data_IF_609103416196
#
_entry.id   IF_609103416196
#
_cell.length_a   1.000
_cell.length_b   1.000
_cell.length_c   1.000
_cell.angle_alpha   90.00
_cell.angle_beta   90.00
_cell.angle_gamma   90.00
#
_symmetry.space_group_name_H-M   'P 1'
#
loop_
_entity.id
_entity.type
_entity.pdbx_description
1 polymer ?
#
# COMPACT_ATOMS: atom_id res chain seq x y z
N UNK A 1 8.98 24.53 9.73
CA UNK A 1 8.75 23.44 10.34
C UNK A 1 9.29 22.75 9.07
N UNK A 2 10.27 22.10 8.87
CA UNK A 2 10.13 21.11 7.94
C UNK A 2 8.93 20.22 7.89
N UNK A 3 7.97 20.41 6.68
CA UNK A 3 6.55 19.26 6.53
C UNK A 3 7.36 18.16 6.64
N UNK A 4 6.29 17.21 7.47
CA UNK A 4 6.40 15.89 7.83
C UNK A 4 6.04 14.87 6.30
N UNK A 5 7.22 14.64 5.71
CA UNK A 5 6.93 13.86 4.10
C UNK A 5 5.79 12.91 4.39
N UNK A 6 5.59 12.25 5.57
CA UNK A 6 4.34 11.51 5.80
C UNK A 6 3.51 12.04 5.78
N UNK A 7 3.03 13.27 6.53
CA UNK A 7 2.09 13.78 6.89
C UNK A 7 1.59 14.45 5.55
N UNK A 8 2.79 14.91 4.37
CA UNK A 8 2.11 15.78 3.63
C UNK A 8 1.70 14.65 2.11
N UNK A 9 2.56 13.85 2.08
CA UNK A 9 2.10 12.55 1.07
C UNK A 9 1.10 11.87 1.56
N UNK A 10 0.46 11.72 2.96
CA UNK A 10 -0.94 10.97 3.12
C UNK A 10 -1.66 11.71 3.12
N UNK A 11 -2.24 13.08 3.24
CA UNK A 11 -2.68 14.02 2.88
C UNK A 11 -2.96 14.40 0.80
N UNK A 12 -1.52 14.12 0.66
CA UNK A 12 -2.00 14.05 -0.65
C UNK A 12 -2.56 12.92 -1.53
N UNK A 13 -2.47 11.52 -0.75
CA UNK A 13 -2.96 10.11 -1.24
C UNK A 13 -4.26 10.35 -1.32
N UNK A 14 -4.57 10.30 0.37
CA UNK A 14 -5.75 10.54 0.32
C UNK A 14 -7.01 11.69 -0.43
N UNK A 15 -6.38 12.57 -0.80
CA UNK A 15 -6.79 13.33 -1.72
C UNK A 15 -7.02 12.99 -3.12
N UNK A 16 -5.63 12.67 -3.63
CA UNK A 16 -5.76 11.91 -4.97
C UNK A 16 -6.88 10.57 -4.83
N UNK A 17 -7.09 9.62 -4.19
CA UNK A 17 -7.96 8.93 -3.61
C UNK A 17 -9.45 9.09 -4.09
N UNK A 18 -9.89 10.78 -3.49
CA UNK A 18 -11.27 10.94 -3.53
C UNK A 18 -11.32 11.12 -4.42
N UNK A 19 -10.43 11.82 -5.88
CA UNK A 19 -10.35 12.12 -7.26
C UNK A 19 -10.24 10.73 -8.10
N UNK A 20 -9.74 9.86 -7.58
CA UNK A 20 -9.75 8.98 -8.39
C UNK A 20 -10.64 8.11 -8.36
N UNK A 21 -11.38 8.08 -6.93
CA UNK A 21 -12.86 7.43 -6.92
C UNK A 21 -14.10 8.00 -7.96
N UNK A 22 -14.01 9.41 -8.24
CA UNK A 22 -14.69 10.60 -8.81
C UNK A 22 -14.41 9.91 -10.59
N UNK A 23 -13.32 9.88 -10.85
CA UNK A 23 -12.70 9.77 -11.97
C UNK A 23 -13.38 8.24 -12.46
N UNK A 24 -13.01 7.22 -11.81
CA UNK A 24 -13.68 6.01 -11.87
C UNK A 24 -15.06 6.57 -11.81
N UNK A 25 -16.21 7.11 -11.39
CA UNK A 25 -17.32 6.78 -11.75
C UNK A 25 -17.74 7.26 -13.16
N UNK A 26 -16.95 8.15 -13.38
CA UNK A 26 -16.57 8.77 -15.12
C UNK A 26 -16.47 7.87 -16.49
N UNK A 27 -15.42 7.25 -15.92
CA UNK A 27 -14.75 5.98 -16.81
C UNK A 27 -16.04 4.82 -17.22
N UNK A 28 -16.80 4.29 -15.96
CA UNK A 28 -17.69 3.48 -16.02
C UNK A 28 -18.58 4.16 -16.64
N UNK A 29 -19.30 5.16 -15.98
CA UNK A 29 -20.25 5.88 -17.05
C UNK A 29 -20.04 6.10 -18.65
N UNK A 30 -19.00 6.62 -19.22
CA UNK A 30 -18.48 6.16 -20.60
C UNK A 30 -18.39 5.14 -20.90
N UNK A 31 -18.11 4.20 -20.49
CA UNK A 31 -17.90 2.86 -20.89
C UNK A 31 -19.50 2.59 -21.40
N UNK A 32 -20.36 2.41 -20.27
CA UNK A 32 -21.47 2.00 -20.41
C UNK A 32 -22.49 2.15 -21.79
N UNK A 33 -21.76 3.29 -22.38
CA UNK A 33 -22.37 3.94 -23.52
C UNK A 33 -22.98 5.65 -23.36
N UNK A 34 -22.45 6.37 -22.38
CA UNK A 34 -22.90 7.45 -21.98
C UNK A 34 -22.50 8.59 -23.27
N UNK A 35 -23.39 9.21 -23.76
CA UNK A 35 -23.09 10.23 -25.44
C UNK A 35 -23.04 11.33 -24.36
N UNK A 36 -22.99 11.48 -23.17
CA UNK A 36 -22.41 13.03 -23.07
C UNK A 36 -21.00 13.09 -22.33
N UNK A 37 -20.13 12.30 -22.82
CA UNK A 37 -18.55 12.38 -22.00
C UNK A 37 -18.23 12.09 -23.10
N UNK A 38 -17.02 13.44 -23.71
CA UNK A 38 -15.91 12.91 -24.76
C UNK A 38 -14.84 12.25 -24.14
N UNK A 39 -14.75 10.79 -25.06
CA UNK A 39 -13.74 10.02 -24.44
C UNK A 39 -12.23 9.89 -23.97
N UNK A 40 -11.73 11.01 -25.42
CA UNK A 40 -10.82 11.21 -25.14
C UNK A 40 -10.02 12.78 -24.36
N UNK A 41 -10.75 13.09 -23.62
CA UNK A 41 -10.97 14.07 -22.26
C UNK A 41 -10.74 13.04 -21.32
N UNK A 42 -11.55 12.48 -21.08
CA UNK A 42 -11.57 11.09 -20.01
C UNK A 42 -10.20 10.33 -20.01
N UNK A 43 -9.58 10.21 -20.90
CA UNK A 43 -8.19 8.80 -20.96
C UNK A 43 -7.38 10.17 -20.97
N UNK A 44 -7.39 11.32 -21.68
CA UNK A 44 -6.42 12.26 -20.70
C UNK A 44 -6.56 12.37 -19.13
N UNK A 45 -7.54 12.97 -18.78
CA UNK A 45 -7.81 13.20 -17.46
C UNK A 45 -7.06 12.07 -16.55
N UNK A 46 -7.55 10.69 -16.99
CA UNK A 46 -7.29 9.20 -16.77
C UNK A 46 -5.25 9.62 -16.11
N UNK A 47 -4.95 9.81 -17.66
CA UNK A 47 -3.33 9.33 -18.20
C UNK A 47 -2.94 11.12 -16.95
N UNK A 48 -3.27 12.00 -16.64
CA UNK A 48 -2.95 13.08 -15.96
C UNK A 48 -2.84 12.78 -14.48
N UNK A 49 -3.84 11.93 -14.32
CA UNK A 49 -4.20 11.61 -13.22
C UNK A 49 -3.38 10.36 -12.12
N UNK A 50 -2.86 9.75 -13.04
CA UNK A 50 -2.07 8.85 -12.55
C UNK A 50 -0.58 10.03 -13.13
N UNK A 51 -0.14 10.11 -13.33
CA UNK A 51 0.95 10.77 -13.90
C UNK A 51 0.96 11.78 -12.54
N UNK A 52 0.33 12.80 -12.34
CA UNK A 52 0.72 13.71 -10.76
C UNK A 52 0.97 12.53 -9.49
N UNK A 53 0.00 11.71 -9.54
CA UNK A 53 0.73 10.23 -8.52
C UNK A 53 1.96 9.68 -8.41
N UNK A 54 2.67 9.50 -9.49
CA UNK A 54 4.11 8.94 -9.48
C UNK A 54 5.17 10.12 -9.65
N UNK A 55 4.40 11.71 -9.55
CA UNK A 55 5.68 12.67 -9.82
C UNK A 55 5.71 13.32 -8.12
N UNK A 56 4.66 13.03 -7.80
CA UNK A 56 4.56 14.07 -5.93
C UNK A 56 5.07 12.07 -5.50
N UNK A 57 4.79 10.91 -5.79
CA UNK A 57 5.95 9.87 -5.47
C UNK A 57 7.17 9.82 -5.84
N UNK A 58 7.71 10.50 -6.62
CA UNK A 58 9.32 10.74 -6.86
C UNK A 58 9.44 11.66 -6.00
N UNK A 59 9.26 12.57 -6.05
CA UNK A 59 9.34 13.81 -4.78
C UNK A 59 9.90 13.35 -3.35
N UNK A 60 8.70 12.47 -2.93
CA UNK A 60 8.68 11.86 -1.78
C UNK A 60 9.73 10.66 -1.40
N UNK A 61 9.97 10.01 -2.62
CA UNK A 61 11.00 9.47 -2.52
C UNK A 61 12.55 9.72 -2.65
N UNK A 62 12.33 10.74 -3.33
CA UNK A 62 14.15 11.87 -3.25
C UNK A 62 14.07 12.42 -1.50
N UNK A 63 12.64 12.43 -0.71
CA UNK A 63 12.72 13.03 0.64
C UNK A 63 12.90 11.75 1.70
N UNK A 64 12.50 10.56 1.57
CA UNK A 64 12.30 9.04 2.34
C UNK A 64 12.04 8.15 1.38
N UNK A 65 13.30 7.16 1.20
CA UNK A 65 13.04 6.26 0.48
C UNK A 65 11.68 5.20 1.62
N UNK A 66 13.60 5.24 2.35
CA UNK A 66 12.31 4.27 3.27
C UNK A 66 10.71 3.75 3.37
N UNK A 67 10.18 5.06 4.11
CA UNK A 67 8.91 5.31 3.90
C UNK A 67 8.07 4.98 2.68
N UNK A 68 8.26 5.31 1.45
CA UNK A 68 8.02 4.59 -0.16
C UNK A 68 8.15 3.26 -0.37
N UNK A 69 9.46 2.68 0.43
CA UNK A 69 9.21 1.18 0.44
C UNK A 69 8.25 0.92 1.59
N UNK A 70 7.63 0.98 2.66
CA UNK A 70 6.93 0.85 3.64
C UNK A 70 5.29 1.51 4.10
N UNK A 71 4.75 2.03 3.11
CA UNK A 71 3.65 3.49 2.76
C UNK A 71 2.72 2.67 4.10
N UNK A 72 2.40 3.84 4.47
CA UNK A 72 1.59 3.23 6.04
C UNK A 72 0.05 3.72 5.62
N UNK A 73 -0.14 4.65 4.15
CA UNK A 73 -1.47 4.65 3.45
C UNK A 73 -2.22 4.06 2.87
N UNK A 74 -1.19 2.21 2.66
CA UNK A 74 -1.90 1.31 1.96
C UNK A 74 -2.32 0.67 3.06
N UNK A 75 -2.73 -0.35 2.69
CA UNK A 75 -3.83 -1.60 3.34
C UNK A 75 -2.29 -2.78 3.34
N UNK A 76 -2.58 -3.81 4.66
CA UNK A 76 -2.16 -4.93 4.38
C UNK A 76 -1.90 -5.50 3.11
N UNK A 77 -2.69 -5.88 2.55
CA UNK A 77 -3.53 -6.37 1.30
C UNK A 77 -3.19 -5.87 -0.19
N UNK A 78 -2.86 -4.44 -0.13
CA UNK A 78 -2.48 -3.86 -0.81
C UNK A 78 -0.99 -4.11 -1.07
N UNK A 79 -0.39 -4.10 0.33
CA UNK A 79 1.64 -4.04 -0.05
C UNK A 79 1.28 -5.31 -0.50
N UNK A 80 0.74 -6.75 0.00
CA UNK A 80 1.36 -7.57 -0.27
C UNK A 80 1.31 -8.40 -1.77
N UNK A 81 0.31 -7.31 -2.42
CA UNK A 81 0.87 -7.20 -3.96
C UNK A 81 1.55 -6.32 -4.67
N UNK A 82 2.39 -5.91 -4.00
CA UNK A 82 3.41 -4.99 -4.55
C UNK A 82 4.74 -5.79 -4.95
N UNK A 83 5.27 -5.11 -6.40
CA UNK A 83 6.34 -6.19 -6.47
C UNK A 83 7.95 -5.22 -5.90
N UNK A 84 7.74 -4.24 -6.09
CA UNK A 84 8.68 -3.13 -5.85
C UNK A 84 8.22 -2.60 -4.89
N UNK A 85 7.48 -1.19 -5.22
CA UNK A 85 6.81 -0.55 -4.52
C UNK A 85 5.20 -0.31 -4.90
N UNK A 86 4.53 -0.61 -6.00
CA UNK A 86 3.31 -0.61 -6.22
C UNK A 86 3.05 -2.18 -7.54
N UNK A 87 2.07 -2.23 -7.76
CA UNK A 87 1.54 -3.34 -8.30
C UNK A 87 2.84 -3.76 -9.63
N UNK A 88 2.91 -4.72 -10.08
CA UNK A 88 4.37 -5.04 -11.37
C UNK A 88 3.25 -4.81 -12.34
N UNK A 89 3.89 -4.23 -13.62
CA UNK A 89 3.37 -3.94 -15.03
C UNK A 89 3.06 -4.34 -15.54
N UNK A 90 3.38 -5.61 -15.63
CA UNK A 90 2.44 -6.76 -16.21
C UNK A 90 1.34 -7.31 -15.80
N UNK A 91 0.86 -6.74 -14.23
CA UNK A 91 -0.74 -6.64 -14.06
C UNK A 91 -1.75 -6.12 -15.23
N UNK A 92 -1.21 -4.97 -15.84
CA UNK A 92 -1.71 -4.46 -16.41
C UNK A 92 -2.39 -4.97 -17.99
N UNK A 93 -1.79 -5.88 -18.38
CA UNK A 93 -2.33 -6.56 -19.24
C UNK A 93 -3.31 -7.83 -18.86
N UNK A 94 -3.70 -8.07 -17.82
CA UNK A 94 -5.21 -8.71 -17.48
C UNK A 94 -6.10 -7.87 -17.69
N UNK A 95 -5.84 -6.43 -17.57
CA UNK A 95 -7.26 -5.51 -17.69
C UNK A 95 -7.24 -5.17 -19.46
N UNK A 96 -6.36 -5.32 -20.23
CA UNK A 96 -6.60 -5.50 -21.74
C UNK A 96 -6.94 -7.09 -22.71
N UNK A 97 -6.38 -8.13 -21.92
CA UNK A 97 -7.26 -9.20 -22.68
C UNK A 97 -8.34 -9.09 -22.05
N UNK A 98 -9.35 -8.29 -22.12
CA UNK A 98 -10.60 -8.12 -21.79
C UNK A 98 -11.02 -7.30 -23.01
N UNK A 99 -10.92 -6.68 -23.27
CA UNK A 99 -10.43 -5.91 -24.81
C UNK A 99 -11.16 -6.83 -25.88
N UNK A 100 -12.00 -5.98 -26.49
CA UNK A 100 -12.16 -6.53 -27.89
C UNK A 100 -10.68 -5.77 -29.30
N UNK A 101 -9.75 -6.54 -29.18
CA UNK A 101 -8.80 -6.08 -29.72
C UNK A 101 -8.38 -6.59 -31.47
N UNK A 102 -7.52 -5.64 -31.97
CA UNK A 102 -7.98 -6.61 -33.57
C UNK A 102 -6.35 -7.31 -33.30
N UNK A 103 -6.35 -8.12 -34.76
CA UNK A 103 -5.21 -8.84 -34.45
C UNK A 103 -3.80 -8.37 -34.49
N UNK A 104 -3.70 -7.10 -35.19
CA UNK A 104 -2.83 -6.05 -34.98
C UNK A 104 -2.69 -5.45 -33.78
N UNK A 105 -3.79 -4.57 -33.14
CA UNK A 105 -3.59 -4.69 -31.50
C UNK A 105 -3.20 -5.95 -30.92
N UNK A 106 -3.27 -6.80 -30.86
CA UNK A 106 -3.10 -7.99 -30.24
C UNK A 106 -2.16 -8.42 -30.15
N UNK A 107 -0.46 -8.31 -31.20
CA UNK A 107 0.40 -8.18 -31.76
C UNK A 107 1.00 -7.40 -31.29
N UNK A 108 0.67 -5.75 -31.84
CA UNK A 108 1.59 -4.52 -30.80
C UNK A 108 1.36 -4.95 -29.11
N UNK A 109 0.60 -5.11 -28.87
CA UNK A 109 0.21 -5.70 -27.16
C UNK A 109 1.13 -6.68 -26.86
N UNK A 110 1.41 -7.47 -27.41
CA UNK A 110 2.14 -8.80 -27.27
C UNK A 110 3.78 -8.47 -26.95
N UNK A 111 3.85 -7.91 -27.98
CA UNK A 111 5.76 -7.45 -27.99
C UNK A 111 5.74 -6.06 -26.93
N UNK A 112 4.82 -5.15 -26.49
CA UNK A 112 5.08 -4.62 -25.14
C UNK A 112 4.93 -5.79 -23.95
N UNK A 113 4.22 -6.58 -23.87
CA UNK A 113 4.16 -7.90 -22.80
C UNK A 113 5.47 -8.00 -22.50
N UNK A 114 6.18 -8.98 -23.49
CA UNK A 114 7.04 -9.35 -23.78
C UNK A 114 8.24 -8.77 -22.82
N UNK A 115 8.81 -7.24 -23.76
CA UNK A 115 9.57 -6.24 -23.29
C UNK A 115 9.07 -5.83 -21.49
N UNK A 116 7.92 -5.56 -20.95
CA UNK A 116 7.64 -5.53 -20.35
C UNK A 116 8.09 -6.00 -19.18
N UNK A 117 7.28 -8.56 -19.49
CA UNK A 117 7.94 -9.01 -18.60
C UNK A 117 9.30 -8.86 -18.84
N UNK A 118 10.73 -8.96 -19.49
CA UNK A 118 12.04 -9.00 -19.43
C UNK A 118 12.31 -8.12 -18.63
N UNK A 119 11.82 -6.18 -18.24
CA UNK A 119 12.36 -5.52 -17.29
C UNK A 119 12.01 -5.28 -16.46
N UNK A 120 11.13 -6.31 -16.69
CA UNK A 120 10.56 -6.43 -14.79
C UNK A 120 11.61 -7.75 -13.94
N UNK A 121 11.66 -8.67 -15.05
CA UNK A 121 12.46 -9.27 -14.36
C UNK A 121 13.94 -8.86 -13.56
N UNK A 122 14.95 -8.22 -14.87
CA UNK A 122 15.89 -7.68 -14.08
C UNK A 122 16.02 -6.45 -13.37
N UNK A 123 14.76 -5.79 -13.19
CA UNK A 123 14.99 -4.66 -12.12
C UNK A 123 14.69 -5.62 -10.74
N UNK A 124 13.24 -6.61 -10.91
CA UNK A 124 13.14 -7.53 -9.65
C UNK A 124 14.57 -8.24 -9.47
N UNK A 125 15.62 -8.87 -9.63
CA UNK A 125 16.76 -9.05 -9.54
C UNK A 125 17.51 -8.18 -8.94
N UNK A 126 18.05 -6.80 -9.42
CA UNK A 126 18.26 -5.67 -9.01
C UNK A 126 17.69 -5.65 -7.30
N UNK A 127 16.33 -5.62 -7.40
CA UNK A 127 16.10 -5.18 -5.83
C UNK A 127 16.04 -6.08 -4.95
N UNK A 128 16.11 -7.85 -6.14
CA UNK A 128 16.70 -8.71 -4.58
C UNK A 128 18.41 -8.48 -4.24
N UNK A 129 19.38 -7.82 -4.69
CA UNK A 129 20.70 -7.25 -4.67
C UNK A 129 20.62 -6.66 -3.43
N UNK A 130 19.65 -5.44 -3.49
CA UNK A 130 19.52 -4.41 -2.33
C UNK A 130 18.88 -4.56 -1.58
N UNK A 131 18.05 -5.67 -1.50
CA UNK A 131 17.38 -6.20 -0.32
C UNK A 131 18.32 -7.04 0.44
N UNK A 132 19.14 -8.01 0.21
CA UNK A 132 20.32 -8.98 0.59
C UNK A 132 21.34 -7.96 0.87
N UNK A 133 21.46 -6.62 0.40
CA UNK A 133 22.40 -5.73 1.00
C UNK A 133 22.28 -4.74 2.06
N UNK A 134 20.65 -4.47 2.21
CA UNK A 134 20.36 -4.16 3.27
C UNK A 134 19.66 -5.02 4.82
N UNK A 135 20.07 -6.37 4.32
CA UNK A 135 19.81 -7.29 5.23
C UNK A 135 20.89 -7.44 6.29
N UNK A 136 22.04 -7.42 5.15
CA UNK A 136 23.15 -7.68 5.45
C UNK A 136 24.27 -6.23 6.59
N UNK A 137 23.47 -4.98 6.30
CA UNK A 137 24.09 -3.93 7.17
C UNK A 137 23.69 -3.99 8.81
N UNK A 138 23.09 -4.50 9.27
CA UNK A 138 22.84 -4.43 10.90
C UNK A 138 23.65 -5.74 11.24
N UNK A 139 23.95 -6.77 10.66
CA UNK A 139 25.12 -7.68 11.44
C UNK A 139 26.30 -7.37 11.01
N UNK A 140 26.76 -6.58 9.78
CA UNK A 140 28.33 -5.89 10.28
C UNK A 140 28.35 -5.30 11.57
N UNK A 141 27.55 -4.62 11.98
CA UNK A 141 27.12 -3.84 13.30
C UNK A 141 27.30 -4.72 14.34
N UNK A 142 26.82 -5.53 14.22
CA UNK A 142 26.97 -6.73 15.59
C UNK A 142 28.06 -7.62 15.83
N UNK A 143 28.52 -7.77 14.15
CA UNK A 143 30.28 -8.07 14.47
C UNK A 143 31.53 -7.58 14.94
N UNK A 144 31.26 -6.15 14.65
CA UNK A 144 32.11 -5.23 14.91
C UNK A 144 31.85 -4.81 16.69
N UNK A 145 30.76 -5.16 17.11
CA UNK A 145 30.35 -5.09 18.58
C UNK A 145 31.49 -6.11 19.35
N UNK A 146 31.78 -7.18 19.18
CA UNK A 146 32.42 -7.86 19.98
C UNK A 146 33.91 -7.12 20.48
N UNK A 147 34.26 -5.95 19.55
CA UNK A 147 35.42 -5.55 20.14
C UNK A 147 34.53 -3.98 20.97
N UNK A 148 35.30 -3.36 21.22
CA UNK A 148 34.81 -2.21 21.95
C UNK A 148 34.02 -1.38 21.19
N UNK A 149 33.22 -0.71 21.85
CA UNK A 149 32.30 0.51 20.64
C UNK A 149 33.51 1.69 20.76
N UNK A 150 34.12 1.53 19.11
CA UNK A 150 35.48 2.99 19.06
C UNK A 150 34.06 3.71 18.73
N UNK A 151 34.22 5.01 18.34
CA UNK A 151 33.62 6.12 17.71
C UNK A 151 34.19 6.33 16.47
N UNK A 152 33.23 5.52 15.86
CA UNK A 152 33.52 5.23 14.36
C UNK A 152 32.78 4.71 13.40
N UNK A 153 31.79 2.95 14.62
CA UNK A 153 31.45 2.45 14.00
C UNK A 153 29.73 2.79 13.37
N UNK A 154 29.80 3.92 14.34
CA UNK A 154 27.93 4.45 13.83
C UNK A 154 28.29 5.36 12.66
N UNK A 155 29.17 5.43 12.29
CA UNK A 155 29.36 6.67 10.53
C UNK A 155 29.28 5.23 9.88
N UNK A 156 30.07 4.31 9.96
CA UNK A 156 29.97 3.12 8.71
C UNK A 156 28.82 2.73 8.34
N UNK A 157 28.05 2.45 9.56
CA UNK A 157 26.55 1.88 9.35
C UNK A 157 25.48 2.80 8.72
N UNK A 158 25.56 4.29 9.10
CA UNK A 158 24.82 4.98 8.55
C UNK A 158 25.28 5.25 6.78
N UNK A 159 26.75 4.98 6.56
CA UNK A 159 26.98 5.08 5.36
C UNK A 159 26.46 3.90 4.35
N UNK A 160 26.87 2.86 5.11
CA UNK A 160 26.04 1.56 4.53
C UNK A 160 24.79 1.79 4.23
N UNK A 161 24.14 2.50 5.34
CA UNK A 161 22.24 3.02 5.02
C UNK A 161 22.31 3.82 3.65
N UNK A 162 23.28 5.25 3.56
CA UNK A 162 23.03 5.78 2.72
C UNK A 162 23.24 5.21 1.33
N UNK A 163 24.34 4.32 1.14
CA UNK A 163 24.42 3.66 0.02
C UNK A 163 23.16 2.61 -0.25
N UNK A 164 22.59 1.97 0.70
CA UNK A 164 21.33 1.41 0.45
C UNK A 164 20.24 1.88 0.26
N UNK A 165 19.88 3.12 0.95
CA UNK A 165 18.86 4.29 0.07
C UNK A 165 19.01 4.70 -1.56
N UNK A 166 20.47 4.99 -1.56
CA UNK A 166 20.09 5.25 -3.03
C UNK A 166 19.86 4.22 -4.07
N UNK A 167 20.65 2.58 -3.82
CA UNK A 167 20.27 1.76 -4.33
C UNK A 167 18.82 1.66 -4.71
N UNK A 168 18.00 1.68 -3.15
CA UNK A 168 16.58 1.77 -3.21
C UNK A 168 16.04 2.74 -4.20
N UNK A 169 16.53 4.11 -4.08
CA UNK A 169 16.04 5.24 -5.50
C UNK A 169 15.92 4.86 -6.86
N UNK A 170 17.75 4.68 -6.73
CA UNK A 170 17.61 3.82 -8.60
C UNK A 170 16.55 2.45 -9.13
N UNK A 171 16.42 1.46 -7.87
CA UNK A 171 15.33 0.71 -8.78
C UNK A 171 13.81 1.04 -8.74
N UNK A 172 13.74 2.33 -7.53
CA UNK A 172 12.03 2.53 -7.73
C UNK A 172 11.92 3.84 -9.14
N UNK A 173 12.81 4.12 -9.22
CA UNK A 173 12.91 4.88 -10.42
C UNK A 173 12.44 4.28 -11.62
N UNK A 174 13.57 3.27 -11.80
CA UNK A 174 13.46 2.07 -13.08
C UNK A 174 12.25 1.48 -13.33
N UNK A 175 11.72 1.26 -11.98
CA UNK A 175 9.99 0.83 -12.32
C UNK A 175 9.26 1.34 -11.66
N UNK A 176 9.08 2.20 -11.46
CA UNK A 176 7.57 3.58 -12.05
C UNK A 176 8.29 3.80 -13.12
N UNK A 177 9.39 3.93 -13.60
CA UNK A 177 9.77 4.49 -15.16
C UNK A 177 8.99 3.12 -16.32
N UNK A 178 8.89 2.16 -15.83
CA UNK A 178 8.30 1.25 -16.47
C UNK A 178 7.23 1.32 -16.73
N UNK A 179 6.31 1.12 -15.31
CA UNK A 179 5.39 1.39 -15.24
C UNK A 179 4.65 2.46 -16.07
N UNK A 180 4.92 3.82 -16.04
CA UNK A 180 4.79 4.84 -16.72
C UNK A 180 5.02 4.65 -18.54
N UNK A 181 6.08 3.52 -19.02
CA UNK A 181 6.15 3.27 -20.28
C UNK A 181 5.05 2.39 -20.80
N UNK A 182 5.09 1.46 -20.18
CA UNK A 182 4.05 -0.03 -20.12
C UNK A 182 2.85 0.70 -20.73
N UNK A 183 2.40 1.71 -19.39
CA UNK A 183 1.01 2.43 -19.92
C UNK A 183 0.81 3.11 -21.23
N UNK A 184 1.93 3.81 -21.58
CA UNK A 184 2.05 4.36 -22.65
C UNK A 184 1.86 3.70 -24.23
N UNK A 185 2.58 2.63 -23.94
CA UNK A 185 2.61 1.86 -25.09
C UNK A 185 1.40 1.05 -25.72
N UNK A 186 0.79 0.87 -24.50
CA UNK A 186 -0.51 0.12 -24.23
C UNK A 186 -1.48 1.06 -25.05
N UNK A 187 -1.63 2.37 -24.13
CA UNK A 187 -2.81 3.43 -24.86
C UNK A 187 -2.35 3.42 -26.29
N UNK A 188 -1.23 3.60 -26.78
CA UNK A 188 -0.61 3.92 -28.52
C UNK A 188 -1.33 2.97 -29.14
N UNK A 189 -1.09 1.74 -28.40
CA UNK A 189 -1.88 0.71 -29.02
C UNK A 189 -3.60 -0.11 -29.65
N UNK A 190 -4.18 1.04 -28.52
CA UNK A 190 -5.76 0.90 -28.61
C UNK A 190 -6.35 1.99 -28.50
N UNK A 191 -7.51 1.77 -28.88
CA UNK A 191 -8.38 2.98 -29.72
C UNK A 191 -8.77 3.42 -28.75
N UNK A 192 -9.84 4.60 -28.79
CA UNK A 192 -10.09 5.64 -27.49
C UNK A 192 -11.37 4.95 -26.12
N UNK A 193 -11.78 4.13 -26.89
CA UNK A 193 -13.09 3.60 -26.15
C UNK A 193 -12.53 2.39 -25.44
N UNK A 194 -11.29 1.43 -26.20
CA UNK A 194 -10.89 0.28 -25.96
C UNK A 194 -9.93 1.35 -23.99
N UNK A 195 -9.18 2.15 -24.39
CA UNK A 195 -8.50 2.95 -23.31
C UNK A 195 -9.44 3.64 -22.22
N UNK A 196 -10.75 3.92 -22.54
CA UNK A 196 -12.03 4.36 -21.39
C UNK A 196 -11.75 3.06 -20.69
N UNK A 197 -12.20 1.70 -21.32
CA UNK A 197 -12.44 0.48 -20.55
C UNK A 197 -11.47 0.36 -19.76
N UNK A 198 -10.44 0.33 -20.47
CA UNK A 198 -8.92 -0.21 -19.50
C UNK A 198 -8.32 0.41 -18.19
N UNK A 199 -8.49 1.62 -18.70
CA UNK A 199 -8.65 2.42 -17.51
C UNK A 199 -9.83 2.40 -16.26
N UNK A 200 -10.88 2.05 -16.60
CA UNK A 200 -12.15 1.64 -15.80
C UNK A 200 -11.67 0.36 -14.91
N UNK A 201 -10.93 -0.50 -15.24
CA UNK A 201 -10.45 -1.77 -15.14
C UNK A 201 -9.72 -1.56 -14.57
N UNK A 202 -8.36 -0.74 -14.57
CA UNK A 202 -7.58 -0.46 -13.50
C UNK A 202 -8.15 0.29 -11.99
N UNK A 203 -8.46 0.97 -12.34
CA UNK A 203 -9.16 1.96 -11.46
C UNK A 203 -10.11 0.88 -10.41
N UNK A 204 -10.99 0.50 -10.77
CA UNK A 204 -11.54 -0.58 -10.26
C UNK A 204 -11.00 -1.59 -9.27
N UNK A 205 -9.44 -2.52 -9.96
CA UNK A 205 -8.66 -3.40 -9.64
C UNK A 205 -8.47 -2.57 -8.24
N UNK A 206 -7.97 -1.20 -8.40
CA UNK A 206 -7.76 -0.63 -7.28
C UNK A 206 -8.22 -0.52 -6.17
N UNK A 207 -9.87 0.17 -6.44
CA UNK A 207 -10.98 0.24 -5.73
C UNK A 207 -11.09 -0.83 -4.77
N UNK A 208 -10.93 -2.11 -5.21
CA UNK A 208 -11.89 -3.35 -4.97
C UNK A 208 -10.23 -3.98 -3.96
N UNK A 209 -9.21 -3.69 -4.15
CA UNK A 209 -7.89 -4.07 -3.29
C UNK A 209 -8.38 -3.55 -2.05
N UNK A 210 -8.26 -2.18 -2.34
CA UNK A 210 -8.19 -0.93 -1.20
C UNK A 210 -9.05 -1.65 -0.35
N UNK A 211 -10.67 -2.04 -0.92
CA UNK A 211 -11.68 -2.23 -0.16
C UNK A 211 -11.33 -3.91 0.68
N UNK A 212 -10.76 -4.23 -0.11
CA UNK A 212 -10.80 -5.94 1.02
C UNK A 212 -9.41 -5.94 1.85
N UNK A 213 -8.46 -4.90 1.30
CA UNK A 213 -7.66 -4.64 2.82
C UNK A 213 -8.09 -4.27 3.72
N UNK A 214 -8.79 -3.18 3.47
CA UNK A 214 -9.53 -2.49 4.84
C UNK A 214 -10.48 -3.47 5.42
N UNK A 215 -11.25 -4.17 5.19
CA UNK A 215 -11.44 -5.36 5.87
C UNK A 215 -10.93 -6.20 6.29
N UNK A 216 -9.88 -6.33 6.01
CA UNK A 216 -8.87 -7.55 6.50
C UNK A 216 -8.25 -7.08 7.64
N UNK A 217 -7.95 -6.06 7.18
CA UNK A 217 -7.20 -4.85 8.56
C UNK A 217 -7.77 -4.95 9.54
N UNK A 218 -9.56 -4.50 9.72
CA UNK A 218 -10.11 -3.88 10.51
C UNK A 218 -10.14 -5.48 11.29
N UNK A 219 -10.96 -6.46 10.84
CA UNK A 219 -10.90 -7.82 11.21
C UNK A 219 -9.89 -8.03 11.98
N UNK A 220 -8.48 -8.11 11.37
CA UNK A 220 -7.22 -8.80 12.69
C UNK A 220 -7.19 -8.00 13.43
N UNK A 221 -7.41 -6.21 13.77
CA UNK A 221 -7.23 -5.75 14.54
C UNK A 221 -8.38 -6.26 15.47
N UNK A 222 -9.83 -6.64 15.40
CA UNK A 222 -10.96 -7.17 16.24
C UNK A 222 -10.37 -8.12 16.64
N UNK A 223 -9.73 -9.14 16.14
CA UNK A 223 -9.34 -10.58 16.66
C UNK A 223 -8.30 -10.69 17.48
N UNK A 224 -7.46 -9.23 17.39
CA UNK A 224 -5.90 -9.22 18.21
C UNK A 224 -6.48 -8.50 19.50
N UNK A 225 -7.11 -7.73 19.69
CA UNK A 225 -8.41 -7.72 20.69
C UNK A 225 -9.39 -8.20 21.29
N UNK A 226 -9.72 -8.78 21.03
CA UNK A 226 -10.59 -10.70 21.49
C UNK A 226 -9.92 -11.16 21.85
N UNK A 227 -8.77 -11.24 21.75
CA UNK A 227 -7.13 -12.55 22.28
C UNK A 227 -6.86 -12.16 23.36
N UNK A 228 -6.06 -10.72 22.79
CA UNK A 228 -5.78 -9.79 24.24
C UNK A 228 -6.84 -9.70 25.95
N UNK A 229 -8.48 -9.83 25.31
CA UNK A 229 -9.06 -9.54 26.23
C UNK A 229 -9.34 -10.96 26.59
N UNK A 230 -9.14 -12.45 25.98
CA UNK A 230 -9.64 -13.53 26.83
C UNK A 230 -8.48 -13.69 27.15
N UNK A 231 -7.25 -13.35 26.89
CA UNK A 231 -5.95 -13.63 27.89
C UNK A 231 -5.76 -12.50 28.60
N UNK A 232 -6.33 -11.80 29.26
CA UNK A 232 -6.24 -11.15 30.25
C UNK A 232 -7.34 -11.85 31.23
N UNK A 233 -8.55 -12.05 30.90
CA UNK A 233 -9.84 -12.63 31.68
C UNK A 233 -9.45 -14.54 31.74
N UNK A 234 -8.07 -14.97 31.56
CA UNK A 234 -7.83 -16.29 31.66
C UNK A 234 -6.66 -16.22 32.56
N UNK A 235 -5.68 -15.34 32.09
CA UNK A 235 -4.41 -15.08 33.40
C UNK A 235 -4.73 -14.48 34.56
N UNK A 236 -5.83 -13.25 34.44
CA UNK A 236 -6.08 -12.77 35.90
C UNK A 236 -7.89 -12.60 36.45
N UNK A 237 -7.79 -14.45 36.60
CA UNK A 237 -9.32 -14.64 36.72
C UNK A 237 -10.13 -13.64 38.42
N UNK A 238 -10.93 -12.56 38.31
CA UNK A 238 -10.65 -11.81 39.33
C UNK A 238 -11.55 -12.48 40.48
N UNK A 239 -10.82 -12.67 41.48
CA UNK A 239 -11.16 -13.25 42.29
C UNK A 239 -12.42 -12.97 42.90
N UNK A 240 -13.73 -13.94 43.01
CA UNK A 240 -15.16 -13.46 43.32
C UNK A 240 -15.10 -13.44 44.65
N UNK A 241 -14.77 -12.72 45.24
CA UNK A 241 -15.08 -12.66 46.45
C UNK A 241 -16.06 -12.86 47.34
N UNK A 242 -16.59 -14.50 47.69
CA UNK A 242 -17.28 -14.16 48.20
C UNK A 242 -17.93 -13.42 49.08
N UNK A 243 -19.33 -13.04 48.78
CA UNK A 243 -19.90 -12.24 49.82
C UNK A 243 -19.90 -12.80 51.16
N UNK A 244 -19.58 -12.72 52.55
CA UNK A 244 -19.49 -12.76 53.35
C UNK A 244 -21.07 -12.59 53.86
N UNK A 245 -21.76 -13.39 54.14
CA UNK A 245 -23.26 -13.58 54.61
C UNK A 245 -22.99 -12.33 55.89
N UNK A 246 -24.41 -11.17 55.83
CA UNK A 246 -24.36 -10.37 56.77
C UNK A 246 -24.45 -11.21 58.22
N UNK A 247 -23.69 -11.15 59.66
CA UNK A 247 -24.14 -11.91 60.85
C UNK A 247 -25.47 -11.55 60.92
N UNK A 248 -25.99 -12.11 61.56
CA UNK A 248 -27.70 -12.09 62.04
C UNK A 248 -27.81 -11.93 63.78
N UNK A 249 -27.08 -10.68 64.11
CA UNK A 249 -27.06 -10.02 65.86
C UNK A 249 -26.93 -8.78 65.57
N UNK A 250 -28.17 -8.21 65.10
CA UNK A 250 -28.75 -6.86 65.80
C UNK A 250 -30.34 -6.76 65.12
N UNK A 251 -31.24 -7.90 65.50
CA UNK A 251 -32.60 -7.88 65.52
C UNK A 251 -33.43 -7.93 67.07
N UNK A 252 -32.70 -7.27 68.18
CA UNK A 252 -33.69 -7.23 69.45
C UNK A 252 -33.20 -5.75 69.99
N UNK A 253 -34.08 -4.29 69.66
CA UNK A 253 -34.64 -3.61 70.36
C UNK A 253 -35.30 -2.39 69.39
N UNK A 254 -36.28 -1.95 69.96
CA UNK A 254 -37.33 -1.00 69.81
C UNK A 254 -38.16 -1.56 68.92
N UNK A 255 -39.08 -2.08 69.11
CA UNK A 255 -40.26 -2.63 69.06
C UNK A 255 -41.26 -3.17 70.27
N UNK A 256 -41.20 -1.82 71.09
CA UNK A 256 -41.85 -2.24 72.17
C UNK A 256 -42.10 -0.40 72.46
N UNK A 257 -43.29 0.14 71.57
CA UNK A 257 -44.13 0.91 71.96
C UNK A 257 -44.77 0.67 70.78
N UNK A 258 -46.37 0.77 71.29
CA UNK A 258 -47.69 0.59 70.51
C UNK A 258 -48.45 -0.48 70.40
N UNK A 259 -49.52 -0.98 70.86
CA UNK A 259 -50.32 -2.01 71.23
C UNK A 259 -50.61 -3.01 71.77
#
# INVERSE_FOLDING_TARGET
>A
MPTNTLQTFTAFYDGWLLRHHRLQQQLLAAGNGGHHHQPHKLVQQATDHYREYYEEKSTATEEDVFLICSPPWHTSFERALFWVTEFPPSLLFRFVNDLDLTADQAGRIEAVRAETLRKEREIGETMAVVQESAAAAPLYGLVNRTGLLVDGQVSELDDAMEEVKEAMRVVMVAADGLRGRTVAEILEALEVGQMVKFFAAVGEFRIRARRIGLEMDRAAFLQLQTAILYFHESSFPLHRRKKKSPNTSTAKFLAAKDG
#
